data_IF_558256870559
#
_entry.id   IF_558256870559
#
_cell.length_a   1.000
_cell.length_b   1.000
_cell.length_c   1.000
_cell.angle_alpha   90.00
_cell.angle_beta   90.00
_cell.angle_gamma   90.00
#
_symmetry.space_group_name_H-M   'P 1'
#
loop_
_entity.id
_entity.type
_entity.pdbx_description
1 polymer ?
#
# COMPACT_ATOMS: atom_id res chain seq x y z
N UNK A 1 20.27 5.27 -20.40
CA UNK A 1 18.90 4.25 -20.96
C UNK A 1 18.65 4.16 -19.51
N UNK A 2 17.55 4.23 -19.85
CA UNK A 2 16.44 4.09 -18.24
C UNK A 2 16.44 2.58 -18.43
N UNK A 3 16.13 1.51 -17.97
CA UNK A 3 16.08 0.74 -17.75
C UNK A 3 14.80 0.07 -16.76
N UNK A 4 13.74 0.13 -17.80
CA UNK A 4 12.58 -0.14 -16.86
C UNK A 4 12.35 -1.63 -16.23
N UNK A 5 12.88 -1.94 -15.04
CA UNK A 5 12.48 -3.34 -14.38
C UNK A 5 11.27 -3.93 -14.14
N UNK A 6 11.40 -4.94 -15.07
CA UNK A 6 9.93 -5.37 -15.37
C UNK A 6 10.69 -7.16 -14.81
N UNK A 7 9.76 -7.12 -13.51
CA UNK A 7 9.73 -8.67 -12.61
C UNK A 7 9.00 -9.81 -13.25
N UNK A 8 9.62 -10.99 -13.80
CA UNK A 8 8.88 -12.03 -14.65
C UNK A 8 8.19 -12.85 -13.10
N UNK A 9 6.58 -12.73 -13.74
CA UNK A 9 6.13 -13.87 -12.46
C UNK A 9 6.74 -15.33 -11.95
N UNK A 10 7.51 -15.46 -12.80
CA UNK A 10 8.14 -17.31 -12.37
C UNK A 10 9.03 -17.76 -11.48
N UNK A 11 9.34 -16.43 -10.43
CA UNK A 11 10.86 -16.18 -9.78
C UNK A 11 9.80 -15.98 -7.97
N UNK A 12 8.70 -16.07 -7.86
CA UNK A 12 8.17 -15.99 -6.68
C UNK A 12 9.16 -17.49 -5.89
N UNK A 13 10.22 -17.25 -4.91
CA UNK A 13 10.74 -17.89 -3.82
C UNK A 13 9.41 -18.81 -2.90
N UNK A 14 10.05 -19.97 -2.54
CA UNK A 14 8.17 -20.72 -2.12
C UNK A 14 8.57 -20.45 -0.59
N UNK A 15 7.65 -19.55 0.16
CA UNK A 15 7.11 -18.46 1.08
C UNK A 15 7.32 -19.67 2.58
N UNK A 16 8.46 -19.40 3.09
CA UNK A 16 8.68 -20.36 4.09
C UNK A 16 8.48 -18.95 5.48
N UNK A 17 7.60 -18.86 6.80
CA UNK A 17 6.81 -18.14 7.70
C UNK A 17 5.98 -16.75 7.06
N UNK A 18 4.69 -17.26 7.80
CA UNK A 18 4.42 -15.93 8.48
C UNK A 18 3.51 -14.53 6.95
N UNK A 19 3.49 -15.19 5.72
CA UNK A 19 2.79 -14.11 4.82
C UNK A 19 1.67 -14.56 4.70
N UNK A 20 0.98 -13.47 5.18
CA UNK A 20 -0.89 -13.12 4.88
C UNK A 20 -0.90 -12.98 3.61
N UNK A 21 -2.04 -13.39 3.68
CA UNK A 21 -2.49 -13.01 2.08
C UNK A 21 -2.91 -11.74 2.12
N UNK A 22 -2.18 -10.52 1.48
CA UNK A 22 -2.58 -9.10 1.61
C UNK A 22 -3.51 -9.31 0.12
N UNK A 23 -3.93 -9.78 -0.53
CA UNK A 23 -4.92 -10.01 -1.45
C UNK A 23 -6.12 -9.72 -0.72
N UNK A 24 -6.32 -9.78 0.61
CA UNK A 24 -7.61 -9.63 1.23
C UNK A 24 -8.17 -8.19 1.06
N UNK A 25 -7.20 -7.22 0.93
CA UNK A 25 -7.48 -6.23 1.48
C UNK A 25 -7.26 -5.22 0.17
N UNK A 26 -7.26 -5.97 -0.85
CA UNK A 26 -7.36 -5.19 -2.18
C UNK A 26 -8.65 -4.90 -2.42
N UNK A 27 -9.00 -3.09 -2.83
CA UNK A 27 -9.96 -2.40 -3.02
C UNK A 27 -10.58 -1.90 -1.70
N UNK A 28 -9.81 -1.72 -0.44
CA UNK A 28 -10.25 -1.41 0.48
C UNK A 28 -9.55 0.12 0.39
N UNK A 29 -10.53 1.32 1.07
CA UNK A 29 -10.45 2.64 1.19
C UNK A 29 -9.38 2.75 1.78
N UNK A 30 -7.89 3.68 1.83
CA UNK A 30 -7.21 4.01 2.84
C UNK A 30 -7.38 5.50 3.17
N UNK A 31 -7.59 5.73 4.45
CA UNK A 31 -7.95 7.16 4.93
C UNK A 31 -6.27 7.01 5.68
N UNK A 32 -5.92 8.44 5.73
CA UNK A 32 -5.24 9.19 6.86
C UNK A 32 -5.36 9.55 7.84
N UNK A 33 -4.86 10.10 8.87
CA UNK A 33 -5.25 10.59 10.06
C UNK A 33 -5.45 12.16 9.90
N UNK A 34 -4.37 12.33 9.16
CA UNK A 34 -4.04 14.18 8.75
C UNK A 34 -4.41 14.18 7.27
N UNK A 35 -4.53 13.60 6.45
CA UNK A 35 -4.86 13.85 4.90
C UNK A 35 -5.99 13.75 5.00
N UNK A 36 -6.93 12.64 5.73
CA UNK A 36 -8.44 11.63 4.99
C UNK A 36 -8.49 10.90 3.93
N UNK A 37 -9.32 11.28 3.42
CA UNK A 37 -9.36 9.85 2.34
C UNK A 37 -8.17 10.19 1.26
N UNK A 38 -7.24 8.79 1.35
CA UNK A 38 -6.29 8.90 0.50
C UNK A 38 -6.72 8.39 -0.93
N UNK A 39 -7.19 7.57 -0.91
CA UNK A 39 -7.89 6.91 -2.40
C UNK A 39 -8.10 5.38 -1.93
N UNK A 40 -8.09 4.22 -3.17
CA UNK A 40 -8.29 3.11 -2.70
C UNK A 40 -7.15 2.49 -2.86
N UNK A 41 -6.93 0.93 -2.36
CA UNK A 41 -6.00 0.10 -2.17
C UNK A 41 -5.90 -0.75 -3.70
N UNK A 42 -5.21 -0.32 -4.39
CA UNK A 42 -4.63 -1.20 -5.51
C UNK A 42 -4.39 -2.23 -5.54
N UNK A 43 -3.57 -2.70 -4.27
CA UNK A 43 -2.63 -3.53 -4.73
C UNK A 43 -1.55 -3.85 -3.28
N UNK A 44 -0.16 -4.62 -2.97
CA UNK A 44 0.60 -4.46 -2.09
C UNK A 44 1.79 -5.06 -2.71
N UNK A 45 2.55 -4.16 -2.72
CA UNK A 45 3.96 -4.57 -3.15
C UNK A 45 4.73 -5.04 -1.88
N UNK A 46 4.82 -6.38 -1.82
CA UNK A 46 5.50 -7.11 -0.94
C UNK A 46 6.80 -8.03 -1.67
N UNK A 47 7.10 -7.12 -2.95
CA UNK A 47 8.51 -7.98 -3.47
C UNK A 47 9.96 -7.38 -3.40
N UNK A 48 9.95 -5.88 -2.03
CA UNK A 48 10.94 -6.15 -0.86
C UNK A 48 10.85 -6.73 0.17
N UNK A 49 12.31 -6.45 0.57
CA UNK A 49 12.07 -6.60 2.43
C UNK A 49 10.67 -5.30 2.98
N UNK A 50 10.22 -4.48 2.84
CA UNK A 50 9.12 -4.04 3.17
C UNK A 50 8.05 -3.61 2.01
N UNK A 51 6.90 -4.14 2.82
CA UNK A 51 5.83 -4.26 2.19
C UNK A 51 4.79 -3.13 2.35
N UNK A 52 4.49 -2.85 0.85
CA UNK A 52 4.04 -1.23 0.54
C UNK A 52 2.93 -1.50 0.20
N UNK A 53 1.73 -0.59 0.36
CA UNK A 53 0.24 -0.26 -0.15
C UNK A 53 0.25 0.48 -1.05
N UNK A 54 -0.19 0.29 -1.65
CA UNK A 54 -0.28 1.05 -3.77
C UNK A 54 -1.91 1.12 -3.75
N UNK A 55 -2.27 2.25 -3.63
CA UNK A 55 -2.90 3.03 -3.25
C UNK A 55 -3.04 3.94 -4.56
N UNK A 56 -4.69 3.62 -5.32
CA UNK A 56 -4.72 4.73 -6.52
C UNK A 56 -5.51 5.87 -6.19
N UNK A 57 -5.41 6.95 -6.53
CA UNK A 57 -5.95 7.92 -6.67
C UNK A 57 -6.56 8.85 -7.54
N UNK A 58 -7.44 8.45 -8.77
CA UNK A 58 -7.68 9.09 -9.56
C UNK A 58 -6.51 9.04 -10.63
N UNK A 59 -5.90 7.88 -10.58
CA UNK A 59 -4.66 7.51 -11.84
C UNK A 59 -3.62 8.29 -11.20
N UNK A 60 -3.34 8.51 -10.45
CA UNK A 60 -2.04 8.62 -9.30
C UNK A 60 -2.01 7.39 -8.52
N UNK A 61 -0.60 6.84 -8.62
CA UNK A 61 -0.71 5.55 -7.46
C UNK A 61 0.33 6.54 -6.57
N UNK A 62 -0.61 5.97 -5.16
CA UNK A 62 0.61 6.45 -3.62
C UNK A 62 0.85 5.11 -3.06
N UNK A 63 2.35 4.94 -3.02
CA UNK A 63 3.18 4.10 -2.35
C UNK A 63 3.57 4.69 -0.80
N UNK A 64 2.42 3.74 0.19
CA UNK A 64 2.61 4.08 1.52
C UNK A 64 3.05 2.96 2.16
N UNK A 65 3.86 2.48 3.10
CA UNK A 65 4.73 1.37 3.98
C UNK A 65 3.69 1.02 4.61
N UNK A 66 3.57 -0.58 4.46
CA UNK A 66 2.78 -0.99 5.72
C UNK A 66 3.34 -1.28 6.79
N UNK A 67 4.02 -0.47 7.79
CA UNK A 67 4.82 -0.56 8.68
C UNK A 67 3.67 -0.17 10.17
N UNK A 68 3.80 -1.05 10.96
CA UNK A 68 2.92 -0.56 12.01
C UNK A 68 2.61 0.75 12.74
N UNK A 69 3.78 1.24 12.05
CA UNK A 69 4.03 3.06 12.68
C UNK A 69 3.27 3.33 11.95
N UNK A 70 2.62 3.22 10.32
CA UNK A 70 1.90 4.37 9.83
C UNK A 70 0.51 3.35 10.10
N UNK A 71 0.35 1.94 10.36
CA UNK A 71 -1.18 1.59 10.03
C UNK A 71 -1.28 1.82 11.72
N UNK A 72 -2.40 3.00 12.06
CA UNK A 72 -3.19 2.87 13.08
C UNK A 72 -4.42 1.90 13.07
N UNK A 73 -5.20 1.88 12.05
CA UNK A 73 -6.22 0.59 12.25
C UNK A 73 -6.33 0.41 10.72
N UNK A 74 -6.99 -1.47 10.85
CA UNK A 74 -7.49 -1.69 9.41
C UNK A 74 -8.62 -2.48 10.20
N UNK A 75 -9.78 -1.65 9.71
CA UNK A 75 -11.33 -2.09 9.61
C UNK A 75 -11.95 -2.97 8.34
N UNK A 76 -11.70 -4.14 8.70
CA UNK A 76 -12.47 -5.35 7.94
C UNK A 76 -14.02 -5.50 7.40
N UNK A 77 -14.64 -4.77 8.27
CA UNK A 77 -16.06 -4.47 8.50
C UNK A 77 -16.58 -3.66 7.16
N UNK A 78 -15.74 -2.77 7.37
CA UNK A 78 -16.04 -0.99 6.48
C UNK A 78 -15.02 -1.16 5.30
N UNK A 79 -14.22 -2.14 5.21
CA UNK A 79 -13.20 -2.50 3.84
C UNK A 79 -12.24 -1.10 3.52
N UNK A 80 -11.89 -0.73 5.36
CA UNK A 80 -11.23 0.90 5.63
C UNK A 80 -10.17 0.51 6.14
N UNK A 81 -8.46 1.23 5.80
CA UNK A 81 -7.64 1.18 6.35
C UNK A 81 -7.30 2.74 7.18
N UNK A 82 -7.03 2.86 8.29
CA UNK A 82 -6.79 3.84 8.89
C UNK A 82 -5.21 4.36 8.93
N UNK A 83 -4.33 4.78 7.76
CA UNK A 83 -2.75 4.82 8.48
C UNK A 83 -2.77 6.65 8.88
N UNK A 84 -1.37 7.18 9.57
CA UNK A 84 -1.08 7.86 9.92
C UNK A 84 0.19 8.27 9.62
N UNK A 85 0.72 8.55 8.18
CA UNK A 85 1.34 9.15 7.59
C UNK A 85 1.64 10.74 7.95
N UNK A 86 3.28 11.17 7.62
CA UNK A 86 3.60 12.58 8.03
C UNK A 86 2.68 13.31 7.20
N UNK A 87 2.62 14.28 7.93
CA UNK A 87 1.86 15.63 7.04
C UNK A 87 2.78 15.53 5.60
N UNK A 88 1.90 15.89 4.70
CA UNK A 88 2.78 16.38 3.60
C UNK A 88 3.41 15.10 2.88
N UNK A 89 3.38 14.11 3.69
CA UNK A 89 3.45 12.64 2.31
C UNK A 89 2.78 12.55 1.14
N UNK A 90 1.50 12.74 1.59
CA UNK A 90 0.62 12.44 0.66
C UNK A 90 0.43 13.31 -0.73
N UNK A 91 0.62 14.69 0.05
CA UNK A 91 0.54 16.02 -0.89
C UNK A 91 1.50 15.96 -2.05
N UNK A 92 2.53 15.04 -1.36
CA UNK A 92 4.04 14.95 -2.31
C UNK A 92 3.59 14.04 -3.69
N UNK A 93 2.54 13.48 -3.71
CA UNK A 93 2.31 12.78 -4.52
C UNK A 93 1.40 13.14 -5.85
N UNK A 94 0.62 14.23 -5.07
CA UNK A 94 -0.36 15.09 -5.70
C UNK A 94 0.25 16.42 -5.81
N UNK A 95 1.40 17.02 -5.87
CA UNK A 95 1.91 18.29 -7.21
C UNK A 95 2.52 17.90 -8.72
#
# INVERSE_FOLDING_TARGET
>A
MKTELYLPLDLLPKLDGDKFYFHEVIGFTIKDENYGEVGVLRGINDSTAQALFEIDRDGVEILIPMNDEFIVKVDREHKTIIVNTPVGLIDLYLE
#
